data_IF_627886804543
#
_entry.id   IF_627886804543
#
_cell.length_a   1.000
_cell.length_b   1.000
_cell.length_c   1.000
_cell.angle_alpha   90.00
_cell.angle_beta   90.00
_cell.angle_gamma   90.00
#
_symmetry.space_group_name_H-M   'P 1'
#
loop_
_entity.id
_entity.type
_entity.pdbx_description
1 polymer ?
#
# COMPACT_ATOMS: atom_id res chain seq x y z
N UNK A 1 -12.73 -12.11 45.12
CA UNK A 1 -11.87 -12.26 44.57
C UNK A 1 -11.56 -12.49 42.85
N UNK A 2 -11.45 -11.26 42.40
CA UNK A 2 -10.97 -10.69 41.03
C UNK A 2 -9.73 -10.37 40.63
N UNK A 3 -8.44 -11.75 40.25
CA UNK A 3 -7.44 -10.87 40.15
C UNK A 3 -7.30 -10.57 38.50
N UNK A 4 -7.57 -9.48 38.13
CA UNK A 4 -7.60 -8.43 37.22
C UNK A 4 -6.03 -8.00 36.73
N UNK A 5 -5.08 -9.26 36.24
CA UNK A 5 -3.88 -9.27 36.24
C UNK A 5 -4.36 -8.73 35.00
N UNK A 6 -3.12 -7.02 34.55
CA UNK A 6 -3.64 -6.34 33.35
C UNK A 6 -2.12 -7.34 32.76
N UNK A 7 -2.61 -7.38 31.08
CA UNK A 7 -0.88 -7.84 30.48
C UNK A 7 0.38 -7.23 30.38
N UNK A 8 0.25 -5.82 31.26
CA UNK A 8 1.37 -5.01 31.65
C UNK A 8 2.25 -5.69 32.42
N UNK A 9 1.36 -6.01 33.16
CA UNK A 9 2.29 -6.76 34.97
C UNK A 9 2.42 -8.04 34.92
N UNK A 10 2.40 -8.78 33.83
CA UNK A 10 2.79 -10.07 33.50
C UNK A 10 4.34 -10.00 32.90
N UNK A 11 4.35 -8.89 32.54
CA UNK A 11 5.90 -8.08 31.65
C UNK A 11 6.53 -8.05 32.98
N UNK A 12 6.51 -7.43 33.79
CA UNK A 12 7.26 -6.81 35.01
C UNK A 12 7.89 -7.35 35.87
N UNK A 13 7.22 -8.69 36.46
CA UNK A 13 7.18 -9.59 37.18
C UNK A 13 8.14 -10.65 37.05
N UNK A 14 9.19 -10.93 35.64
CA UNK A 14 9.99 -11.73 35.19
C UNK A 14 10.01 -13.24 35.28
N UNK A 15 8.75 -13.58 36.10
CA UNK A 15 9.24 -15.61 36.54
C UNK A 15 8.16 -16.08 35.40
N UNK A 16 7.98 -15.49 34.22
CA UNK A 16 7.10 -16.19 33.38
C UNK A 16 8.01 -16.27 32.06
N UNK A 17 8.96 -16.01 32.18
CA UNK A 17 9.80 -16.05 30.50
C UNK A 17 9.73 -17.06 29.98
N UNK A 18 9.42 -18.88 30.68
CA UNK A 18 9.40 -20.00 29.84
C UNK A 18 8.06 -19.87 29.12
N UNK A 19 7.06 -19.35 29.91
CA UNK A 19 5.36 -19.48 29.61
C UNK A 19 5.03 -18.46 28.29
N UNK A 20 5.69 -17.74 27.89
CA UNK A 20 5.10 -16.48 27.11
C UNK A 20 6.00 -16.51 25.86
N UNK A 21 7.45 -17.49 26.12
CA UNK A 21 8.36 -17.54 25.09
C UNK A 21 7.35 -17.82 22.90
N UNK A 22 6.62 -18.55 23.22
CA UNK A 22 6.22 -18.51 21.87
C UNK A 22 5.25 -17.59 21.36
N UNK A 23 4.56 -16.46 22.24
CA UNK A 23 4.05 -15.32 22.25
C UNK A 23 4.93 -13.92 21.95
N UNK A 24 6.27 -14.15 22.41
CA UNK A 24 7.47 -13.24 22.61
C UNK A 24 8.37 -13.48 21.19
N UNK A 25 7.86 -14.55 20.33
CA UNK A 25 8.80 -15.06 19.28
C UNK A 25 8.53 -13.63 18.33
N UNK A 26 9.11 -12.49 18.22
CA UNK A 26 9.31 -11.58 17.28
C UNK A 26 9.98 -12.30 16.12
N UNK A 27 8.84 -13.14 15.46
CA UNK A 27 9.19 -13.51 13.69
C UNK A 27 8.78 -12.46 13.58
N UNK A 28 10.51 -11.56 13.00
CA UNK A 28 10.32 -10.05 12.21
C UNK A 28 9.02 -10.70 10.97
N UNK A 29 8.19 -10.02 11.37
CA UNK A 29 7.06 -9.68 9.87
C UNK A 29 7.92 -9.94 8.47
N UNK A 30 8.43 -10.81 8.39
CA UNK A 30 9.35 -11.07 6.68
C UNK A 30 8.10 -11.27 5.55
N UNK A 31 8.38 -9.92 5.39
CA UNK A 31 7.62 -9.67 3.88
C UNK A 31 8.24 -10.18 2.97
N UNK A 32 8.30 -11.67 2.43
CA UNK A 32 8.82 -12.33 1.62
C UNK A 32 7.61 -11.97 0.11
N UNK A 33 8.21 -11.92 -0.65
CA UNK A 33 7.59 -11.60 -2.04
C UNK A 33 6.97 -13.19 -2.69
N UNK A 34 5.83 -13.07 -2.35
CA UNK A 34 5.02 -13.99 -2.52
C UNK A 34 4.51 -14.32 -4.17
N UNK A 35 5.14 -13.75 -4.89
CA UNK A 35 5.17 -13.39 -6.56
C UNK A 35 3.77 -13.88 -6.72
N UNK A 36 2.78 -13.33 -5.99
CA UNK A 36 1.10 -13.41 -6.51
C UNK A 36 1.10 -12.18 -7.85
N UNK A 37 2.04 -11.39 -7.95
CA UNK A 37 2.07 -10.27 -8.82
C UNK A 37 0.53 -9.18 -8.15
N UNK A 38 0.63 -9.09 -7.03
CA UNK A 38 -0.40 -8.00 -6.15
C UNK A 38 0.59 -7.12 -5.56
N UNK A 39 -0.11 -5.45 -5.84
CA UNK A 39 0.74 -4.18 -4.83
C UNK A 39 -0.63 -3.66 -4.29
N UNK A 40 -0.35 -2.79 -3.48
CA UNK A 40 -1.14 -1.80 -3.24
C UNK A 40 -1.17 -0.97 -4.55
N UNK A 41 -2.68 -0.97 -4.84
CA UNK A 41 -3.33 0.11 -5.59
C UNK A 41 -3.96 1.35 -4.67
N UNK A 42 -3.16 2.76 -4.84
CA UNK A 42 -3.57 3.72 -4.23
C UNK A 42 -4.27 4.69 -5.17
N UNK A 43 -5.93 5.01 -4.53
CA UNK A 43 -5.94 6.05 -5.13
C UNK A 43 -6.62 7.77 -4.03
N UNK A 44 -5.76 8.29 -4.64
CA UNK A 44 -6.15 9.76 -3.56
C UNK A 44 -7.32 10.60 -4.12
N UNK A 45 -8.43 10.50 -3.48
CA UNK A 45 -9.52 11.19 -3.82
C UNK A 45 -9.56 12.50 -2.77
N UNK A 46 -9.30 13.91 -3.71
CA UNK A 46 -9.54 15.11 -2.87
C UNK A 46 -10.62 15.38 -3.76
N UNK A 47 -11.87 15.59 -3.32
CA UNK A 47 -13.01 16.02 -3.71
C UNK A 47 -13.68 17.30 -2.97
N UNK A 48 -13.54 17.76 -2.69
CA UNK A 48 -13.68 18.75 -2.15
C UNK A 48 -14.56 19.98 -2.93
N UNK A 49 -15.45 20.07 -2.66
CA UNK A 49 -16.47 20.63 -3.84
C UNK A 49 -17.09 19.48 -4.97
N UNK A 50 -16.75 18.66 -4.44
CA UNK A 50 -17.75 17.82 -5.54
C UNK A 50 -18.79 17.51 -5.57
N UNK A 51 -19.60 17.84 -6.26
CA UNK A 51 -21.49 17.66 -6.30
C UNK A 51 -21.93 16.32 -6.65
N UNK A 52 -20.80 15.69 -7.39
CA UNK A 52 -21.38 14.20 -8.39
C UNK A 52 -21.67 13.05 -7.59
N UNK A 53 -21.03 13.04 -5.97
CA UNK A 53 -20.90 12.28 -5.58
C UNK A 53 -21.31 12.22 -4.17
N UNK A 54 -21.73 11.38 -3.17
CA UNK A 54 -22.38 11.66 -1.77
C UNK A 54 -20.98 10.99 -0.53
N UNK A 55 -20.00 10.83 -1.02
CA UNK A 55 -18.43 10.33 -0.46
C UNK A 55 -19.07 9.60 0.72
N UNK A 56 -19.33 7.85 0.30
CA UNK A 56 -20.42 7.40 1.65
C UNK A 56 -19.35 5.68 1.55
N UNK A 57 -18.16 5.69 1.16
CA UNK A 57 -17.40 4.51 0.84
C UNK A 57 -17.23 4.23 2.28
N UNK A 58 -16.32 5.41 3.00
CA UNK A 58 -15.65 5.59 4.22
C UNK A 58 -16.67 5.31 5.16
N UNK A 59 -16.52 4.36 6.16
CA UNK A 59 -17.46 3.73 6.94
C UNK A 59 -16.90 4.31 8.74
N UNK A 60 -16.23 4.69 8.62
CA UNK A 60 -15.68 5.32 10.03
C UNK A 60 -16.40 6.80 10.21
N UNK A 61 -15.82 7.19 11.67
CA UNK A 61 -16.69 8.32 11.95
C UNK A 61 -16.08 9.43 11.21
N UNK A 62 -16.85 10.60 10.73
CA UNK A 62 -16.68 11.66 10.28
C UNK A 62 -15.56 12.49 11.19
N UNK A 63 -14.81 13.37 10.08
CA UNK A 63 -14.01 14.27 11.20
C UNK A 63 -14.62 15.81 11.55
N UNK A 64 -15.80 15.85 10.60
CA UNK A 64 -16.37 17.25 10.72
C UNK A 64 -15.34 18.38 10.40
N UNK A 65 -15.09 18.26 9.34
CA UNK A 65 -13.80 18.92 8.59
C UNK A 65 -13.87 18.87 6.92
N UNK A 66 -12.59 19.49 6.16
CA UNK A 66 -13.06 19.03 4.65
C UNK A 66 -12.41 17.55 4.48
N UNK A 67 -11.66 16.71 5.36
CA UNK A 67 -11.14 15.50 5.56
C UNK A 67 -12.72 14.38 5.11
N UNK A 68 -14.29 15.05 5.82
CA UNK A 68 -15.07 14.33 5.09
C UNK A 68 -15.32 14.75 3.53
N UNK A 69 -14.76 15.08 3.16
CA UNK A 69 -14.80 15.19 1.13
C UNK A 69 -13.90 14.48 0.50
N UNK A 70 -12.71 14.02 1.56
CA UNK A 70 -11.75 13.53 0.95
C UNK A 70 -11.56 12.10 1.45
N UNK A 71 -10.80 10.92 0.69
CA UNK A 71 -10.65 9.60 1.05
C UNK A 71 -9.02 9.10 0.41
N UNK A 72 -8.96 8.33 1.04
CA UNK A 72 -7.56 7.16 0.23
C UNK A 72 -7.65 5.85 0.52
N UNK A 73 -8.22 5.76 -0.77
CA UNK A 73 -8.59 4.01 -0.49
C UNK A 73 -7.06 3.33 -1.55
N UNK A 74 -7.08 2.49 -0.66
CA UNK A 74 -6.18 1.50 -0.88
C UNK A 74 -6.66 -0.35 -1.10
N UNK A 75 -6.04 -0.94 -1.85
CA UNK A 75 -6.52 -2.22 -2.15
C UNK A 75 -5.20 -2.74 -3.03
N UNK A 76 -5.47 -4.04 -2.19
CA UNK A 76 -4.28 -5.11 -2.48
C UNK A 76 -4.71 -5.33 -3.77
N UNK A 77 -4.11 -5.80 -5.19
CA UNK A 77 -4.94 -5.46 -5.99
C UNK A 77 -3.47 -6.65 -7.28
N UNK A 78 -4.15 -7.66 -8.09
CA UNK A 78 -2.47 -8.27 -8.96
C UNK A 78 -2.74 -7.27 -10.49
N UNK A 79 -1.19 -7.27 -10.47
CA UNK A 79 -0.59 -6.18 -11.15
C UNK A 79 -0.69 -6.76 -12.68
N UNK A 80 -1.45 -7.03 -13.75
CA UNK A 80 -1.72 -7.43 -15.17
C UNK A 80 -0.90 -6.33 -16.20
N UNK A 81 -0.90 -6.74 -17.48
CA UNK A 81 -0.20 -6.09 -18.54
C UNK A 81 -0.44 -7.15 -19.79
N UNK A 82 -1.37 -6.96 -20.56
CA UNK A 82 -1.70 -7.80 -21.81
C UNK A 82 -0.79 -7.63 -23.06
N UNK A 83 -0.27 -8.82 -23.28
CA UNK A 83 0.52 -8.82 -24.49
C UNK A 83 0.33 -7.81 -25.75
N UNK A 84 -0.76 -7.56 -25.74
CA UNK A 84 -1.23 -6.37 -26.83
C UNK A 84 -1.09 -5.21 -26.54
N UNK A 85 -0.65 -4.53 -25.20
CA UNK A 85 -0.38 -3.20 -25.01
C UNK A 85 1.12 -3.33 -24.53
N UNK A 86 1.53 -4.47 -24.33
CA UNK A 86 3.43 -4.81 -23.93
C UNK A 86 3.67 -4.22 -25.47
N UNK A 87 3.11 -5.04 -26.69
CA UNK A 87 3.62 -4.45 -28.28
C UNK A 87 3.15 -3.04 -28.55
N UNK A 88 2.51 -1.95 -28.14
CA UNK A 88 2.24 -0.98 -28.25
C UNK A 88 3.28 -0.12 -27.51
N UNK A 89 3.60 -0.41 -26.43
CA UNK A 89 4.52 0.34 -25.86
C UNK A 89 5.98 -0.37 -26.69
N UNK A 90 6.45 -1.41 -27.08
CA UNK A 90 7.53 -1.50 -27.92
C UNK A 90 7.62 -0.76 -29.10
N UNK A 91 6.32 -0.61 -29.71
CA UNK A 91 6.44 0.46 -31.10
C UNK A 91 6.94 1.85 -30.60
N UNK A 92 6.35 2.14 -29.16
CA UNK A 92 6.73 3.82 -28.71
C UNK A 92 8.40 3.15 -28.85
N UNK A 93 8.85 2.57 -27.95
CA UNK A 93 10.24 2.55 -27.36
C UNK A 93 11.51 2.00 -28.48
N UNK A 94 11.02 1.60 -29.56
CA UNK A 94 11.91 0.80 -29.97
C UNK A 94 12.82 1.98 -30.82
N UNK A 95 12.39 3.12 -31.08
CA UNK A 95 12.69 4.23 -32.01
C UNK A 95 14.78 4.49 -31.08
N UNK A 96 14.04 4.97 -29.78
CA UNK A 96 14.96 5.29 -29.23
C UNK A 96 15.46 6.40 -29.30
N UNK A 97 14.64 7.65 -30.27
CA UNK A 97 15.03 9.29 -30.84
C UNK A 97 14.15 9.61 -30.00
N UNK A 98 13.22 9.46 -29.05
CA UNK A 98 12.26 10.35 -28.25
C UNK A 98 12.22 9.76 -26.83
N UNK A 99 11.93 10.73 -25.81
CA UNK A 99 11.49 10.71 -24.51
C UNK A 99 10.48 11.47 -24.19
N UNK A 100 9.95 10.91 -23.00
CA UNK A 100 8.86 12.36 -22.26
C UNK A 100 9.70 13.92 -22.32
N UNK A 101 9.56 14.79 -21.71
CA UNK A 101 10.18 15.90 -21.32
C UNK A 101 10.94 15.79 -20.16
N UNK A 102 10.79 15.45 -19.82
CA UNK A 102 11.37 15.32 -18.06
C UNK A 102 12.44 14.55 -18.26
N UNK A 103 13.95 14.85 -17.48
CA UNK A 103 15.13 14.18 -17.27
C UNK A 103 15.86 14.04 -18.48
N UNK A 104 17.31 14.30 -18.42
CA UNK A 104 18.41 13.92 -19.41
C UNK A 104 18.04 13.12 -20.53
N UNK A 105 18.25 13.28 -22.21
CA UNK A 105 18.49 12.29 -23.00
C UNK A 105 19.42 11.15 -22.75
N UNK A 106 19.39 9.95 -22.51
CA UNK A 106 20.52 8.71 -22.61
C UNK A 106 20.26 7.94 -23.63
N UNK A 107 19.37 7.89 -24.58
CA UNK A 107 19.07 6.97 -25.54
C UNK A 107 20.84 6.79 -26.08
N UNK A 108 20.86 5.57 -26.83
CA UNK A 108 22.30 5.52 -27.35
C UNK A 108 21.49 4.78 -28.62
N UNK A 109 21.36 5.15 -30.01
CA UNK A 109 20.93 4.82 -31.04
C UNK A 109 21.42 4.04 -31.64
N UNK A 110 21.21 2.81 -32.93
CA UNK A 110 21.66 1.63 -33.06
C UNK A 110 23.34 2.30 -33.83
N UNK A 111 24.04 1.44 -33.11
CA UNK A 111 25.70 1.64 -33.36
C UNK A 111 25.59 1.47 -35.36
#
# INVERSE_FOLDING_TARGET
MSLDVSRRQVVQTGAAAAAVAPFLQQVPAQAAMDKSGRAPVITIFDHRGCTAHANKEYTGAKANSQDDEMCVKVASAKIAVSEGDAAKKLQEFISYQAKGIDGPYTGKGKK
#
